data_IF_594508199657
#
_entry.id   IF_594508199657
#
_cell.length_a   1.000
_cell.length_b   1.000
_cell.length_c   1.000
_cell.angle_alpha   90.00
_cell.angle_beta   90.00
_cell.angle_gamma   90.00
#
_symmetry.space_group_name_H-M   'P 1'
#
loop_
_entity.id
_entity.type
_entity.pdbx_description
1 polymer ?
#
# COMPACT_ATOMS: atom_id res chain seq x y z
N UNK A 1 -93.80 48.94 -10.33
CA UNK A 1 -92.85 48.17 -9.94
C UNK A 1 -91.97 47.55 -10.87
N UNK A 2 -90.49 48.46 -10.40
CA UNK A 2 -88.98 48.34 -10.93
C UNK A 2 -88.10 47.17 -10.59
N UNK A 3 -88.52 45.71 -11.13
CA UNK A 3 -87.32 44.75 -10.28
C UNK A 3 -85.55 44.94 -10.62
N UNK A 4 -85.33 45.27 -9.67
CA UNK A 4 -83.83 45.41 -9.88
C UNK A 4 -82.99 44.45 -9.92
N UNK A 5 -82.13 44.00 -11.36
CA UNK A 5 -81.76 43.20 -10.87
C UNK A 5 -80.26 42.44 -9.86
N UNK A 6 -79.93 41.14 -9.71
CA UNK A 6 -79.11 40.70 -8.91
C UNK A 6 -77.49 41.67 -9.54
N UNK A 7 -77.11 42.10 -8.42
CA UNK A 7 -75.36 42.23 -7.92
C UNK A 7 -74.93 41.18 -8.09
N UNK A 8 -74.04 41.02 -9.60
CA UNK A 8 -73.10 39.94 -9.95
C UNK A 8 -72.05 39.84 -9.06
N UNK A 9 -71.83 38.28 -8.65
CA UNK A 9 -70.69 37.74 -7.85
C UNK A 9 -69.15 38.31 -8.61
N UNK A 10 -68.55 39.51 -8.87
CA UNK A 10 -67.40 39.40 -9.26
C UNK A 10 -66.31 38.87 -8.49
N UNK A 11 -66.35 39.32 -7.02
CA UNK A 11 -65.31 39.04 -6.59
C UNK A 11 -64.58 37.42 -6.25
N UNK A 12 -65.27 36.35 -6.16
CA UNK A 12 -65.13 34.93 -6.20
C UNK A 12 -63.70 34.73 -7.42
N UNK A 13 -63.85 35.47 -8.47
CA UNK A 13 -63.19 34.87 -10.02
C UNK A 13 -61.70 35.58 -9.37
N UNK A 14 -61.53 36.89 -8.85
CA UNK A 14 -60.32 37.52 -8.23
C UNK A 14 -59.42 36.66 -7.23
N UNK A 15 -60.17 36.40 -6.33
CA UNK A 15 -59.69 35.62 -5.42
C UNK A 15 -59.27 34.35 -6.02
N UNK A 16 -59.64 33.83 -6.42
CA UNK A 16 -59.40 31.99 -7.15
C UNK A 16 -58.52 32.48 -7.85
N UNK A 17 -58.06 33.50 -8.71
CA UNK A 17 -56.96 34.10 -10.03
C UNK A 17 -55.31 33.98 -9.03
N UNK A 18 -55.92 34.88 -7.51
CA UNK A 18 -54.79 35.66 -7.30
C UNK A 18 -54.21 34.45 -6.10
N UNK A 19 -54.97 33.26 -5.46
CA UNK A 19 -54.53 32.02 -5.12
C UNK A 19 -53.85 31.64 -5.94
N UNK A 20 -54.14 30.97 -7.24
CA UNK A 20 -53.59 29.96 -7.55
C UNK A 20 -52.13 30.57 -8.18
N UNK A 21 -51.97 32.26 -8.72
CA UNK A 21 -50.95 32.41 -9.03
C UNK A 21 -49.75 32.40 -7.73
N UNK A 22 -50.29 32.84 -6.26
CA UNK A 22 -49.67 32.82 -5.11
C UNK A 22 -49.11 31.16 -4.78
N UNK A 23 -50.36 29.79 -5.21
CA UNK A 23 -49.61 28.83 -4.94
C UNK A 23 -48.62 28.52 -6.13
N UNK A 24 -48.40 28.84 -7.02
CA UNK A 24 -47.14 28.71 -8.61
C UNK A 24 -46.54 29.32 -7.61
N UNK A 25 -46.11 30.61 -7.34
CA UNK A 25 -45.15 31.07 -7.04
C UNK A 25 -44.25 30.09 -5.84
N UNK A 26 -45.07 29.79 -5.07
CA UNK A 26 -44.76 29.10 -3.93
C UNK A 26 -43.88 27.87 -4.30
N UNK A 27 -44.84 27.13 -4.67
CA UNK A 27 -44.38 25.51 -5.40
C UNK A 27 -42.80 25.76 -6.28
N UNK A 28 -42.77 27.01 -7.23
CA UNK A 28 -41.87 27.13 -8.04
C UNK A 28 -40.46 27.52 -7.45
N UNK A 29 -41.00 28.58 -6.14
CA UNK A 29 -39.67 28.93 -5.33
C UNK A 29 -38.95 27.59 -4.60
N UNK A 30 -40.41 26.88 -3.94
CA UNK A 30 -39.44 25.46 -3.19
C UNK A 30 -39.05 24.63 -4.33
N UNK A 31 -39.35 24.42 -5.29
CA UNK A 31 -38.57 23.24 -5.97
C UNK A 31 -37.18 23.84 -6.49
N UNK A 32 -36.61 25.49 -6.80
CA UNK A 32 -35.81 25.89 -6.67
C UNK A 32 -34.86 25.67 -5.88
N UNK A 33 -35.48 26.56 -4.81
CA UNK A 33 -34.38 25.67 -3.43
C UNK A 33 -34.06 24.02 -3.33
N UNK A 34 -34.71 23.38 -3.45
CA UNK A 34 -34.55 22.03 -3.18
C UNK A 34 -33.68 21.50 -4.27
N UNK A 35 -33.96 22.10 -5.91
CA UNK A 35 -33.27 21.67 -6.78
C UNK A 35 -31.62 21.86 -6.65
N UNK A 36 -31.67 23.13 -5.92
CA UNK A 36 -29.87 24.03 -5.53
C UNK A 36 -29.05 23.43 -4.26
N UNK A 37 -30.57 22.60 -3.44
CA UNK A 37 -30.20 21.67 -2.12
C UNK A 37 -28.86 20.02 -3.02
N UNK A 38 -30.01 19.95 -3.78
CA UNK A 38 -29.84 18.27 -3.59
C UNK A 38 -28.62 18.46 -5.08
N UNK A 39 -28.23 19.39 -6.11
CA UNK A 39 -26.90 19.41 -6.82
C UNK A 39 -26.29 19.66 -5.67
N UNK A 40 -25.49 20.53 -4.92
CA UNK A 40 -25.22 20.69 -3.40
C UNK A 40 -24.45 19.44 -3.26
N UNK A 41 -25.33 18.80 -2.74
CA UNK A 41 -25.47 17.00 -2.07
C UNK A 41 -24.84 16.29 -2.90
N UNK A 42 -25.13 16.55 -4.10
CA UNK A 42 -24.70 15.33 -4.99
C UNK A 42 -22.77 15.51 -5.47
N UNK A 43 -22.62 16.94 -5.50
CA UNK A 43 -21.47 17.74 -6.14
C UNK A 43 -20.44 16.56 -4.61
N UNK A 44 -20.66 17.05 -3.29
CA UNK A 44 -20.39 16.60 -1.79
C UNK A 44 -20.17 15.57 -1.90
N UNK A 45 -21.18 14.61 -1.91
CA UNK A 45 -21.33 13.01 -2.25
C UNK A 45 -20.30 12.64 -3.49
N UNK A 46 -20.11 13.05 -5.01
CA UNK A 46 -19.07 12.65 -5.75
C UNK A 46 -18.08 12.94 -5.18
N UNK A 47 -17.59 13.96 -4.63
CA UNK A 47 -16.37 14.61 -4.27
C UNK A 47 -15.47 13.17 -2.92
N UNK A 48 -16.30 13.30 -2.38
CA UNK A 48 -16.43 11.95 -0.84
C UNK A 48 -15.79 10.76 -1.69
N UNK A 49 -16.27 10.00 -3.18
CA UNK A 49 -16.73 9.25 -3.12
C UNK A 49 -14.78 9.27 -3.81
N UNK A 50 -14.91 9.84 -4.95
CA UNK A 50 -13.42 9.91 -5.35
C UNK A 50 -12.17 10.15 -4.42
N UNK A 51 -12.95 10.85 -3.92
CA UNK A 51 -11.30 10.28 -2.54
C UNK A 51 -11.07 9.24 -1.41
N UNK A 52 -12.36 8.94 -1.91
CA UNK A 52 -12.38 7.37 -0.96
C UNK A 52 -11.55 6.32 -2.14
N UNK A 53 -12.10 6.80 -3.81
CA UNK A 53 -11.52 5.71 -3.88
C UNK A 53 -9.96 6.00 -4.27
N UNK A 54 -9.42 7.27 -4.27
CA UNK A 54 -7.69 7.45 -4.63
C UNK A 54 -7.34 6.83 -3.41
N UNK A 55 -8.04 7.04 -2.36
CA UNK A 55 -7.27 6.62 -0.99
C UNK A 55 -7.20 4.76 -1.47
N UNK A 56 -8.16 3.80 -1.71
CA UNK A 56 -7.86 2.87 -2.11
C UNK A 56 -6.82 2.20 -3.09
N UNK A 57 -6.51 3.12 -4.43
CA UNK A 57 -5.77 3.63 -5.30
C UNK A 57 -4.33 3.46 -4.55
N UNK A 58 -3.99 4.66 -3.35
CA UNK A 58 -3.18 4.38 -3.04
C UNK A 58 -2.30 3.31 -2.08
N UNK A 59 -3.81 2.35 -1.42
CA UNK A 59 -3.38 1.46 -0.51
C UNK A 59 -2.78 0.29 -1.06
N UNK A 60 -3.86 0.10 -2.25
CA UNK A 60 -3.43 -1.34 -3.03
C UNK A 60 -1.86 -0.51 -3.91
N UNK A 61 -1.63 0.46 -4.29
CA UNK A 61 -0.33 0.75 -5.01
C UNK A 61 0.77 0.20 -4.08
N UNK A 62 0.88 0.44 -2.42
CA UNK A 62 1.83 0.53 -1.20
C UNK A 62 1.97 -1.31 -1.28
N UNK A 63 0.67 -2.08 -1.41
CA UNK A 63 0.64 -3.39 -1.40
C UNK A 63 1.45 -3.71 -2.11
N UNK A 64 1.06 -3.39 -3.68
CA UNK A 64 1.14 -3.63 -4.67
C UNK A 64 3.19 -3.74 -4.62
N UNK A 65 3.85 -2.61 -4.40
CA UNK A 65 4.82 -2.67 -3.96
C UNK A 65 5.81 -3.38 -2.98
N UNK A 66 5.31 -3.35 -1.93
CA UNK A 66 5.98 -4.32 -1.20
C UNK A 66 5.65 -5.92 -1.39
N UNK A 67 4.47 -6.30 -2.27
CA UNK A 67 4.40 -7.76 -2.76
C UNK A 67 5.43 -8.16 -4.14
N UNK A 68 5.26 -6.84 -4.80
CA UNK A 68 5.90 -7.43 -6.08
C UNK A 68 7.16 -6.73 -6.02
N UNK A 69 7.85 -6.09 -5.11
CA UNK A 69 9.28 -5.60 -4.98
C UNK A 69 9.64 -4.94 -6.09
N UNK A 70 8.32 -4.06 -6.71
CA UNK A 70 9.08 -2.98 -8.04
C UNK A 70 7.93 -2.02 -7.99
N UNK A 71 8.76 -0.50 -7.96
CA UNK A 71 7.26 0.68 -8.48
C UNK A 71 7.51 1.15 -9.68
N UNK A 72 6.31 0.80 -9.90
CA UNK A 72 5.90 0.74 -11.74
C UNK A 72 6.34 2.33 -12.08
N UNK A 73 6.42 2.46 -13.59
CA UNK A 73 6.42 3.92 -13.75
C UNK A 73 4.79 4.13 -13.73
N UNK A 74 4.56 5.81 -14.26
CA UNK A 74 3.64 6.30 -13.62
C UNK A 74 2.74 5.77 -14.90
N UNK A 75 2.72 6.15 -15.82
CA UNK A 75 1.94 6.01 -17.23
C UNK A 75 0.97 4.20 -16.90
N UNK A 76 2.12 2.70 -16.50
CA UNK A 76 1.31 1.71 -16.97
C UNK A 76 1.10 1.51 -15.43
N UNK A 77 1.34 2.50 -14.40
CA UNK A 77 0.77 2.15 -12.62
C UNK A 77 -0.58 1.68 -12.65
N UNK A 78 -1.56 2.74 -12.76
CA UNK A 78 -3.20 2.76 -12.24
C UNK A 78 -3.58 1.62 -13.39
N UNK A 79 -3.12 1.43 -14.89
CA UNK A 79 -4.01 0.21 -15.31
C UNK A 79 -3.58 -1.54 -14.55
N UNK A 80 -2.12 -1.25 -14.06
CA UNK A 80 -1.61 -2.62 -13.03
C UNK A 80 -2.27 -2.63 -11.86
N UNK A 81 -2.88 -0.99 -11.00
CA UNK A 81 -3.16 -1.15 -10.10
C UNK A 81 -5.05 -1.66 -10.28
N UNK A 82 -5.82 -1.14 -11.16
CA UNK A 82 -7.31 -1.93 -11.47
C UNK A 82 -7.01 -3.55 -11.38
N UNK A 83 -6.04 -4.26 -12.33
CA UNK A 83 -5.78 -5.73 -11.60
C UNK A 83 -5.56 -6.40 -10.42
N UNK A 84 -4.93 -5.38 -9.12
CA UNK A 84 -4.50 -6.02 -8.12
C UNK A 84 -6.35 -5.47 -7.41
N UNK A 85 -6.71 -4.30 -7.48
CA UNK A 85 -8.01 -3.83 -7.14
C UNK A 85 -9.08 -4.66 -7.21
N UNK A 86 -9.25 -5.09 -8.55
CA UNK A 86 -10.44 -5.56 -8.87
C UNK A 86 -11.35 -4.64 -9.80
N UNK A 87 -10.93 -3.88 -9.86
CA UNK A 87 -11.71 -2.28 -10.35
C UNK A 87 -11.37 -2.84 -11.97
N UNK A 88 -12.34 -1.89 -12.90
CA UNK A 88 -11.64 -2.36 -14.45
C UNK A 88 -11.01 -0.90 -14.70
N UNK A 89 -10.01 -1.29 -15.49
CA UNK A 89 -8.76 -0.36 -15.81
C UNK A 89 -10.00 1.34 -16.08
N UNK A 90 -10.72 1.36 -16.91
CA UNK A 90 -11.27 2.75 -16.74
C UNK A 90 -11.86 3.10 -15.55
N UNK A 91 -12.14 2.17 -14.35
CA UNK A 91 -12.51 2.39 -13.41
C UNK A 91 -11.25 3.18 -12.48
N UNK A 92 -10.13 2.81 -12.62
CA UNK A 92 -8.80 3.77 -12.23
C UNK A 92 -7.95 4.25 -12.81
N UNK A 93 -8.50 4.53 -14.35
CA UNK A 93 -7.91 5.71 -14.98
C UNK A 93 -8.74 6.80 -14.63
N UNK A 94 -9.83 6.88 -14.88
CA UNK A 94 -11.36 7.64 -14.76
C UNK A 94 -11.97 8.01 -13.91
N UNK A 95 -12.72 9.18 -13.14
CA UNK A 95 -13.47 9.40 -12.19
C UNK A 95 -15.00 8.94 -12.58
N UNK A 96 -15.92 9.12 -11.91
CA UNK A 96 -16.94 9.20 -12.25
C UNK A 96 -17.50 10.33 -13.06
N UNK A 97 -16.79 11.47 -13.31
CA UNK A 97 -17.34 12.50 -13.68
C UNK A 97 -16.94 12.14 -15.34
N UNK A 98 -15.83 11.21 -15.45
CA UNK A 98 -15.78 10.96 -16.94
C UNK A 98 -14.56 11.43 -16.97
N UNK A 99 -13.61 12.21 -15.87
CA UNK A 99 -12.17 13.14 -15.92
C UNK A 99 -11.16 12.23 -15.45
N UNK A 100 -10.03 12.33 -16.04
CA UNK A 100 -8.79 11.30 -16.20
C UNK A 100 -8.25 11.56 -15.07
N UNK A 101 -7.81 10.79 -14.37
CA UNK A 101 -6.98 10.59 -12.78
C UNK A 101 -5.27 10.59 -13.39
N UNK A 102 -4.25 11.75 -12.84
CA UNK A 102 -3.21 12.06 -13.25
C UNK A 102 -2.28 11.22 -11.94
N UNK A 103 -1.39 10.28 -12.38
CA UNK A 103 -0.61 10.03 -11.27
C UNK A 103 1.12 10.57 -11.97
N UNK A 104 1.55 11.33 -11.10
CA UNK A 104 2.58 12.05 -11.43
C UNK A 104 3.91 11.74 -10.48
N UNK A 105 4.67 11.69 -11.11
CA UNK A 105 5.95 11.37 -10.41
C UNK A 105 6.96 12.72 -9.50
N UNK A 106 7.30 12.72 -8.48
CA UNK A 106 8.25 14.05 -8.21
C UNK A 106 9.57 13.85 -8.97
N UNK A 107 9.84 15.27 -9.87
CA UNK A 107 10.92 15.66 -10.80
C UNK A 107 12.35 15.18 -9.83
N UNK A 108 12.53 15.66 -8.64
CA UNK A 108 13.72 15.57 -7.97
C UNK A 108 13.58 14.18 -6.69
N UNK A 109 12.85 12.64 -7.63
CA UNK A 109 12.87 11.90 -7.21
C UNK A 109 14.15 10.74 -7.48
N UNK A 110 14.58 10.28 -6.33
CA UNK A 110 16.02 9.93 -6.22
C UNK A 110 16.01 8.49 -5.69
N UNK A 111 15.89 7.32 -6.82
CA UNK A 111 15.72 5.62 -6.04
C UNK A 111 16.86 4.98 -6.63
N UNK A 112 17.71 3.85 -6.24
CA UNK A 112 18.11 3.25 -6.89
C UNK A 112 19.87 3.34 -6.27
N UNK A 113 20.54 2.28 -6.78
CA UNK A 113 22.30 2.48 -6.00
C UNK A 113 22.95 3.64 -6.73
N UNK A 114 22.46 4.56 -7.32
CA UNK A 114 23.38 5.90 -7.75
C UNK A 114 22.09 6.90 -7.07
N UNK A 115 21.26 6.95 -6.46
CA UNK A 115 20.44 7.76 -5.69
C UNK A 115 20.16 8.83 -7.27
N UNK A 116 20.48 8.35 -8.33
CA UNK A 116 19.96 9.40 -9.91
C UNK A 116 19.04 8.43 -9.98
N UNK A 117 17.76 9.26 -11.02
CA UNK A 117 16.35 8.47 -11.36
C UNK A 117 15.40 8.02 -10.55
N UNK A 118 14.24 8.25 -10.92
CA UNK A 118 13.25 8.22 -10.38
C UNK A 118 12.51 6.86 -10.88
N UNK A 119 11.04 6.39 -11.98
CA UNK A 119 11.13 5.34 -11.95
C UNK A 119 11.20 4.84 -12.91
N UNK A 120 11.01 4.03 -13.50
CA UNK A 120 10.58 2.55 -12.61
C UNK A 120 11.53 2.10 -11.73
N UNK A 121 11.24 1.87 -10.26
CA UNK A 121 12.69 0.89 -9.38
C UNK A 121 12.05 -0.48 -9.17
N UNK A 122 13.07 -1.28 -9.24
CA UNK A 122 13.18 -2.78 -9.13
C UNK A 122 14.06 -2.91 -7.83
N UNK A 123 13.30 -3.56 -7.29
CA UNK A 123 14.13 -4.30 -6.02
C UNK A 123 15.30 -4.89 -6.63
N UNK A 124 16.51 -5.08 -5.71
CA UNK A 124 18.19 -5.19 -6.55
C UNK A 124 18.45 -5.58 -5.03
N UNK A 125 19.68 -6.49 -5.48
CA UNK A 125 20.57 -6.28 -3.66
C UNK A 125 21.18 -5.31 -3.54
N UNK A 126 21.84 -4.40 -4.48
CA UNK A 126 21.91 -3.33 -4.03
C UNK A 126 21.09 -2.22 -3.80
N UNK A 127 19.45 -1.94 -3.85
CA UNK A 127 19.05 -1.40 -2.91
C UNK A 127 18.85 0.15 -3.35
N UNK A 128 18.81 0.45 -2.98
CA UNK A 128 18.33 2.43 -3.09
C UNK A 128 19.43 3.11 -2.15
N UNK A 129 20.33 4.02 -2.25
CA UNK A 129 20.92 5.20 -1.68
C UNK A 129 19.81 5.77 -0.82
N UNK A 130 19.94 6.26 0.53
CA UNK A 130 18.57 6.95 1.33
C UNK A 130 17.71 7.78 0.01
N UNK A 131 16.30 7.30 -0.22
CA UNK A 131 15.44 8.23 -1.03
C UNK A 131 15.50 8.69 -0.94
N UNK A 132 15.77 9.78 -2.32
CA UNK A 132 15.42 11.47 -2.05
C UNK A 132 14.15 11.98 -2.60
N UNK A 133 13.37 12.61 -2.19
CA UNK A 133 12.14 12.48 -2.02
C UNK A 133 11.12 11.86 -3.14
N UNK A 134 10.71 10.94 -2.22
CA UNK A 134 9.89 9.69 -2.90
C UNK A 134 8.71 9.79 -2.32
N UNK A 135 8.12 10.75 -3.43
CA UNK A 135 6.96 11.07 -3.94
C UNK A 135 5.84 10.81 -4.90
N UNK A 136 4.84 10.05 -4.72
CA UNK A 136 4.09 10.65 -6.21
C UNK A 136 2.41 11.48 -5.69
N UNK A 137 2.25 11.82 -6.31
CA UNK A 137 0.71 12.72 -6.73
C UNK A 137 -0.08 11.84 -7.28
N UNK A 138 -1.28 11.61 -7.03
CA UNK A 138 -2.50 11.01 -7.51
C UNK A 138 -3.04 12.46 -7.49
N UNK A 139 -3.77 12.76 -8.94
CA UNK A 139 -4.49 13.96 -8.75
C UNK A 139 -5.90 13.74 -9.85
N UNK A 140 -7.05 14.05 -9.16
CA UNK A 140 -8.12 13.94 -9.98
C UNK A 140 -9.53 15.17 -9.88
N UNK A 141 -10.27 15.67 -10.74
CA UNK A 141 -11.49 16.52 -10.94
C UNK A 141 -12.54 15.94 -10.58
N UNK A 142 -13.49 16.52 -9.87
CA UNK A 142 -14.90 15.76 -10.10
C UNK A 142 -15.78 16.63 -10.96
N UNK A 143 -15.23 17.68 -11.35
CA UNK A 143 -16.09 19.17 -11.79
C UNK A 143 -15.25 18.99 -13.02
N UNK A 144 -14.67 20.70 -13.49
CA UNK A 144 -13.98 20.70 -14.75
C UNK A 144 -12.78 19.43 -14.79
N UNK A 145 -12.60 19.87 -16.18
CA UNK A 145 -10.97 18.81 -16.54
C UNK A 145 -9.89 19.11 -15.91
N UNK A 146 -8.98 18.33 -15.56
CA UNK A 146 -7.46 19.01 -15.36
C UNK A 146 -6.94 19.55 -16.10
N UNK A 147 -6.02 20.50 -16.13
CA UNK A 147 -5.44 21.27 -17.46
C UNK A 147 -4.49 20.39 -17.98
N UNK A 148 -4.26 20.63 -19.39
CA UNK A 148 -3.38 19.49 -20.25
C UNK A 148 -2.07 18.91 -19.80
N UNK A 149 -1.30 19.96 -18.96
CA UNK A 149 -0.17 19.50 -18.54
C UNK A 149 -0.34 18.45 -17.90
N UNK A 150 -1.03 18.53 -17.08
CA UNK A 150 -1.20 17.30 -15.73
C UNK A 150 -2.35 15.89 -16.21
N UNK A 151 -0.99 15.50 -16.87
CA UNK A 151 -1.15 14.05 -16.97
C UNK A 151 -0.70 13.20 -16.29
N UNK A 152 -1.16 11.67 -16.57
CA UNK A 152 -0.49 10.92 -15.85
C UNK A 152 0.89 10.79 -16.66
N UNK A 153 1.91 10.33 -15.55
CA UNK A 153 3.17 10.35 -16.17
C UNK A 153 3.65 11.93 -16.88
N UNK A 154 3.33 12.83 -16.76
CA UNK A 154 4.24 14.22 -17.15
C UNK A 154 5.39 14.65 -15.66
N UNK A 155 5.99 15.57 -16.59
CA UNK A 155 7.25 15.82 -15.98
C UNK A 155 7.16 17.12 -15.37
N UNK A 156 6.43 17.81 -14.16
CA UNK A 156 6.66 18.66 -13.82
C UNK A 156 7.64 19.37 -13.82
N UNK A 157 7.83 21.14 -13.04
CA UNK A 157 8.94 21.66 -12.74
C UNK A 157 8.74 21.41 -11.26
N UNK A 158 10.01 21.29 -10.37
CA UNK A 158 10.08 21.00 -8.88
C UNK A 158 8.92 22.16 -8.70
N UNK A 159 9.09 23.62 -8.47
CA UNK A 159 7.83 24.34 -8.00
C UNK A 159 6.80 23.75 -8.03
N UNK A 160 5.80 23.63 -9.51
CA UNK A 160 5.00 23.25 -8.84
C UNK A 160 4.39 21.91 -8.89
N UNK A 161 5.37 20.93 -9.06
CA UNK A 161 5.21 19.49 -8.26
C UNK A 161 4.88 19.77 -6.87
N UNK A 162 6.00 20.69 -5.98
CA UNK A 162 5.69 21.50 -4.27
C UNK A 162 4.38 21.64 -4.55
N UNK A 163 4.24 22.66 -5.10
CA UNK A 163 3.10 23.55 -5.29
C UNK A 163 1.73 22.81 -4.91
N UNK A 164 1.50 21.80 -5.79
CA UNK A 164 0.48 20.75 -5.47
C UNK A 164 0.52 19.74 -4.27
N UNK A 165 1.66 19.13 -3.81
CA UNK A 165 2.08 18.70 -3.21
C UNK A 165 1.49 19.78 -1.94
N UNK A 166 1.83 20.64 -1.67
CA UNK A 166 1.70 21.01 -0.73
C UNK A 166 0.41 21.87 -0.21
N UNK A 167 -0.50 21.90 -1.07
CA UNK A 167 -1.58 22.34 -1.33
C UNK A 167 -3.02 22.26 -0.45
N UNK A 168 -3.10 22.53 0.11
CA UNK A 168 -4.58 22.08 1.23
C UNK A 168 -5.52 21.88 0.54
N UNK A 169 -6.53 20.99 0.94
CA UNK A 169 -7.63 20.58 0.13
C UNK A 169 -8.87 21.84 -0.09
N UNK A 170 -9.22 22.02 -1.26
CA UNK A 170 -10.31 22.90 -1.18
C UNK A 170 -9.61 23.95 -1.32
N UNK A 171 -8.17 24.47 -2.01
CA UNK A 171 -7.90 25.70 -2.14
C UNK A 171 -6.80 24.90 -3.59
N UNK A 172 -6.75 26.25 -4.34
CA UNK A 172 -6.00 26.00 -5.83
C UNK A 172 -4.13 25.82 -5.52
N UNK A 173 -3.66 25.50 -6.10
CA UNK A 173 -2.51 25.33 -5.92
C UNK A 173 -1.96 26.99 -6.53
N UNK A 174 -0.64 27.43 -6.18
CA UNK A 174 0.14 28.54 -6.29
C UNK A 174 -0.05 28.27 -7.87
N UNK A 175 0.22 29.48 -8.68
CA UNK A 175 0.17 29.77 -10.11
C UNK A 175 0.02 28.54 -11.00
N UNK A 176 -1.28 27.82 -10.34
CA UNK A 176 -1.74 26.82 -11.14
C UNK A 176 -3.22 27.76 -11.87
N UNK A 177 -3.50 27.89 -13.57
CA UNK A 177 -4.35 28.49 -14.21
C UNK A 177 -5.55 27.35 -14.68
N UNK A 178 -6.50 27.54 -13.74
CA UNK A 178 -7.29 26.28 -14.14
C UNK A 178 -8.75 26.56 -13.10
N UNK A 179 -9.75 26.77 -14.24
CA UNK A 179 -10.79 27.54 -14.69
C UNK A 179 -11.89 26.60 -13.23
N UNK A 180 -11.81 25.64 -13.08
CA UNK A 180 -12.43 24.61 -12.16
C UNK A 180 -12.66 25.30 -10.89
N UNK A 181 -13.86 24.83 -9.84
CA UNK A 181 -13.63 25.00 -8.57
C UNK A 181 -12.89 23.92 -7.70
N UNK A 182 -11.69 25.17 -6.95
CA UNK A 182 -10.91 23.96 -5.95
C UNK A 182 -11.53 23.02 -5.18
N UNK A 183 -12.73 23.17 -4.67
CA UNK A 183 -13.19 22.48 -4.13
C UNK A 183 -13.83 20.89 -4.47
N UNK A 184 -13.54 20.98 -6.23
CA UNK A 184 -13.84 19.69 -6.79
C UNK A 184 -12.12 18.64 -7.15
N UNK A 185 -11.08 19.82 -6.87
CA UNK A 185 -9.46 19.15 -6.91
C UNK A 185 -9.19 17.78 -5.45
N UNK A 186 -9.44 16.84 -6.34
CA UNK A 186 -8.78 15.50 -5.08
C UNK A 186 -7.33 15.41 -5.20
N UNK A 187 -6.61 15.46 -4.46
CA UNK A 187 -5.37 15.11 -4.75
C UNK A 187 -4.78 14.50 -3.56
N UNK A 188 -4.12 13.28 -3.38
CA UNK A 188 -3.77 12.28 -2.86
C UNK A 188 -2.03 11.72 -2.67
N UNK A 189 -1.98 12.47 -1.76
CA UNK A 189 -0.61 12.57 -1.63
C UNK A 189 0.44 10.77 -1.11
N UNK A 190 1.06 10.51 -1.74
CA UNK A 190 1.72 9.30 -1.82
C UNK A 190 3.01 9.24 -1.20
N UNK A 191 3.50 8.48 -0.38
CA UNK A 191 5.04 8.73 0.55
C UNK A 191 5.29 7.26 0.44
N UNK A 192 6.59 6.97 -0.94
CA UNK A 192 6.93 6.16 -1.25
C UNK A 192 8.13 5.71 0.02
N UNK A 193 8.60 6.68 0.60
CA UNK A 193 9.76 7.02 1.57
C UNK A 193 9.70 5.62 2.84
N UNK A 194 8.57 5.68 3.65
CA UNK A 194 7.84 4.36 4.41
C UNK A 194 7.97 3.12 4.03
N UNK A 195 8.15 2.76 2.60
CA UNK A 195 8.24 1.93 1.93
C UNK A 195 9.61 1.29 2.18
N UNK A 196 10.45 2.21 2.34
CA UNK A 196 11.93 1.45 2.28
C UNK A 196 12.49 1.26 4.27
N UNK A 197 13.38 0.18 4.07
CA UNK A 197 14.07 -0.30 5.05
C UNK A 197 15.36 -0.16 5.19
N UNK A 198 16.10 0.80 6.25
CA UNK A 198 17.18 1.02 6.00
C UNK A 198 18.34 -0.48 6.72
N UNK A 199 19.53 -1.30 6.14
CA UNK A 199 19.62 -2.37 6.48
C UNK A 199 21.17 -1.89 6.10
N UNK A 200 22.08 -2.21 7.19
CA UNK A 200 23.52 -2.23 7.43
C UNK A 200 23.81 -3.64 7.37
N UNK A 201 24.74 -4.09 6.35
CA UNK A 201 25.75 -5.41 6.50
C UNK A 201 27.14 -4.88 6.83
N UNK A 202 27.57 -6.18 7.75
CA UNK A 202 29.38 -5.33 7.98
C UNK A 202 30.21 -6.69 8.57
N UNK A 203 31.01 -6.68 7.75
CA UNK A 203 32.33 -7.93 7.85
C UNK A 203 33.16 -7.53 9.24
N UNK A 204 33.05 -8.33 10.16
CA UNK A 204 33.82 -7.77 11.48
C UNK A 204 35.09 -9.40 11.10
N UNK A 205 35.56 -9.14 9.89
CA UNK A 205 36.84 -10.09 9.94
C UNK A 205 37.48 -8.65 8.98
N UNK A 206 38.49 -9.06 9.05
CA UNK A 206 39.72 -8.16 8.03
C UNK A 206 40.26 -9.32 6.99
N UNK A 207 40.41 -10.77 6.84
CA UNK A 207 40.33 -11.88 6.21
C UNK A 207 39.17 -12.01 4.84
N UNK A 208 39.09 -12.04 3.97
CA UNK A 208 38.22 -12.39 2.81
C UNK A 208 37.49 -13.92 2.59
N UNK A 209 38.61 -14.31 3.18
CA UNK A 209 38.04 -15.98 3.67
C UNK A 209 37.21 -16.42 4.53
N UNK A 210 36.80 -15.28 5.15
CA UNK A 210 35.57 -15.10 6.58
C UNK A 210 34.70 -14.39 6.10
N UNK A 211 34.30 -13.99 4.65
CA UNK A 211 32.92 -13.22 4.38
C UNK A 211 32.07 -13.93 4.24
N UNK A 212 30.89 -13.98 4.16
CA UNK A 212 29.28 -14.40 4.23
C UNK A 212 28.99 -13.57 3.39
N UNK A 213 28.05 -14.15 2.23
CA UNK A 213 27.39 -13.61 1.21
C UNK A 213 26.31 -13.44 1.87
N UNK A 214 25.15 -12.57 0.65
CA UNK A 214 24.30 -12.32 0.86
C UNK A 214 23.24 -12.22 -0.74
N UNK A 215 22.13 -11.75 -0.18
CA UNK A 215 20.98 -11.73 -1.33
C UNK A 215 19.97 -11.24 -1.46
N UNK A 216 19.42 -10.05 -1.91
CA UNK A 216 17.97 -9.64 -1.89
C UNK A 216 17.38 -10.26 -2.99
N UNK A 217 16.15 -10.53 -2.75
CA UNK A 217 14.58 -10.93 -3.61
C UNK A 217 13.85 -10.46 -3.19
N UNK A 218 12.70 -9.97 -3.85
CA UNK A 218 11.60 -9.45 -4.09
C UNK A 218 10.31 -10.09 -3.70
N UNK A 219 10.82 -12.00 -3.92
CA UNK A 219 10.03 -13.46 -3.66
C UNK A 219 11.20 -14.11 -3.20
N UNK A 220 10.83 -15.32 -3.05
CA UNK A 220 11.76 -16.62 -2.28
C UNK A 220 12.27 -17.22 -3.86
N UNK A 221 13.41 -16.59 -4.37
CA UNK A 221 14.20 -17.53 -5.21
C UNK A 221 15.34 -18.19 -4.77
N UNK A 222 14.76 -19.33 -4.98
CA UNK A 222 16.03 -20.52 -4.48
C UNK A 222 17.97 -20.44 -5.07
N UNK A 223 17.56 -19.27 -6.42
CA UNK A 223 18.95 -19.17 -6.88
C UNK A 223 19.51 -18.02 -7.27
N UNK A 224 18.85 -16.97 -6.57
CA UNK A 224 19.91 -15.96 -6.50
C UNK A 224 21.15 -16.01 -6.22
N UNK A 225 22.01 -15.51 -6.64
CA UNK A 225 23.49 -15.72 -6.82
C UNK A 225 23.92 -14.79 -5.64
N UNK A 226 24.18 -15.21 -4.50
CA UNK A 226 24.70 -14.44 -3.85
C UNK A 226 26.09 -13.49 -3.71
N UNK A 227 26.32 -12.06 -3.34
CA UNK A 227 27.42 -11.68 -3.71
C UNK A 227 28.13 -11.25 -2.40
N UNK A 228 29.37 -10.53 -2.58
CA UNK A 228 30.40 -10.24 -1.13
C UNK A 228 29.50 -8.80 -0.92
N UNK A 229 29.98 -8.25 0.37
CA UNK A 229 29.32 -6.60 0.17
C UNK A 229 30.48 -5.95 -0.27
N UNK A 230 30.83 -5.37 -1.09
CA UNK A 230 31.60 -4.18 -1.75
C UNK A 230 32.63 -3.38 -0.96
N UNK A 231 31.94 -2.86 0.54
CA UNK A 231 33.01 -2.92 1.75
C UNK A 231 33.09 -3.56 2.72
N UNK A 232 33.62 -3.42 3.48
CA UNK A 232 33.67 -4.24 5.24
C UNK A 232 31.68 -3.40 5.72
N UNK A 233 31.47 -2.31 5.20
CA UNK A 233 30.03 -2.20 5.83
C UNK A 233 29.41 -1.65 4.49
N UNK A 234 28.14 -1.94 4.13
CA UNK A 234 27.17 -1.67 3.59
C UNK A 234 25.68 -1.51 3.99
N UNK A 235 25.96 0.04 3.66
CA UNK A 235 24.16 0.65 4.42
C UNK A 235 23.50 0.83 2.93
N UNK A 236 22.14 0.43 2.81
CA UNK A 236 20.89 0.61 1.61
C UNK A 236 20.24 0.78 2.18
N UNK A 237 19.03 1.12 1.48
CA UNK A 237 18.02 1.38 1.79
C UNK A 237 17.01 0.08 0.67
N UNK A 238 16.56 -1.33 1.38
CA UNK A 238 15.32 -2.27 0.50
C UNK A 238 14.04 -1.72 1.12
N UNK A 239 13.23 -2.10 -0.16
CA UNK A 239 11.84 -2.38 -0.21
C UNK A 239 11.52 -3.29 1.26
N UNK A 240 10.29 -2.58 1.89
CA UNK A 240 9.65 -3.28 3.05
C UNK A 240 8.93 -4.81 2.15
N UNK A 241 9.45 -6.04 2.71
CA UNK A 241 8.62 -7.07 2.00
C UNK A 241 9.94 -7.86 1.53
N UNK A 242 10.88 -7.43 1.21
CA UNK A 242 12.14 -7.48 0.80
C UNK A 242 12.30 -8.99 1.32
N UNK A 243 12.93 -10.10 0.65
CA UNK A 243 13.41 -10.96 1.48
C UNK A 243 15.16 -11.06 1.46
N UNK A 244 15.75 -11.32 2.72
CA UNK A 244 17.37 -10.66 2.91
C UNK A 244 17.65 -12.37 3.29
N UNK A 245 18.58 -12.92 2.18
CA UNK A 245 18.92 -13.93 2.51
C UNK A 245 20.22 -14.03 3.33
N UNK A 246 21.25 -14.42 4.30
CA UNK A 246 22.11 -14.14 4.53
C UNK A 246 23.28 -15.50 4.47
N UNK A 247 24.23 -15.86 3.68
CA UNK A 247 25.20 -17.31 3.19
C UNK A 247 26.28 -17.15 4.45
N UNK A 248 26.95 -18.04 4.78
CA UNK A 248 27.95 -18.45 5.14
C UNK A 248 28.88 -18.65 3.95
N UNK A 249 30.36 -18.93 4.57
CA UNK A 249 31.61 -18.63 3.76
C UNK A 249 31.36 -20.07 2.79
N UNK A 250 30.75 -20.91 2.54
CA UNK A 250 30.22 -22.40 2.33
C UNK A 250 29.38 -22.02 1.04
N UNK A 251 28.48 -21.42 1.14
CA UNK A 251 27.48 -20.88 0.47
C UNK A 251 26.28 -21.53 0.80
N UNK A 252 26.23 -22.13 1.85
CA UNK A 252 24.42 -22.41 3.04
C UNK A 252 24.04 -21.14 3.29
N UNK A 253 22.95 -21.73 3.08
CA UNK A 253 21.75 -20.46 3.54
C UNK A 253 22.01 -20.26 5.15
N UNK A 254 22.75 -19.43 5.83
CA UNK A 254 22.32 -18.87 7.20
C UNK A 254 21.10 -18.46 8.06
N UNK A 255 20.90 -17.45 7.43
CA UNK A 255 19.41 -16.55 7.94
C UNK A 255 18.98 -16.39 6.94
N UNK A 256 17.16 -16.53 6.96
CA UNK A 256 16.50 -15.41 6.21
C UNK A 256 15.44 -14.66 6.58
N UNK A 257 15.46 -13.29 6.48
CA UNK A 257 14.66 -12.22 7.19
C UNK A 257 13.26 -11.61 5.67
N UNK A 258 12.40 -11.37 6.62
CA UNK A 258 11.43 -10.57 5.84
C UNK A 258 11.39 -9.31 6.47
N UNK A 259 12.13 -8.38 4.99
CA UNK A 259 12.32 -6.79 5.53
C UNK A 259 10.84 -5.94 6.49
N UNK A 260 10.83 -5.64 7.40
CA UNK A 260 9.40 -5.22 8.07
C UNK A 260 10.15 -3.72 8.86
N UNK A 261 11.25 -4.21 9.79
CA UNK A 261 11.68 -3.12 10.70
C UNK A 261 12.63 -2.25 10.06
N UNK A 262 12.72 -0.50 10.47
CA UNK A 262 13.96 -0.06 10.18
C UNK A 262 15.23 0.23 10.81
N UNK A 263 16.49 0.35 10.05
CA UNK A 263 17.56 0.46 10.86
C UNK A 263 18.55 -0.92 11.26
N UNK A 264 17.97 -2.21 10.53
CA UNK A 264 18.49 -3.48 10.63
C UNK A 264 19.74 -3.59 10.61
N UNK A 265 20.60 -4.26 11.34
CA UNK A 265 21.91 -4.09 11.18
C UNK A 265 22.18 -5.91 11.74
N UNK A 266 23.13 -6.47 10.33
CA UNK A 266 23.86 -7.55 10.27
C UNK A 266 25.27 -8.08 10.18
N UNK A 267 25.75 -8.17 11.13
CA UNK A 267 27.32 -8.43 11.14
C UNK A 267 27.86 -9.87 10.86
N UNK A 268 28.87 -10.09 9.89
CA UNK A 268 29.35 -11.42 9.81
C UNK A 268 30.35 -11.59 10.56
N UNK A 269 31.14 -12.65 10.86
CA UNK A 269 31.74 -12.78 11.66
C UNK A 269 32.07 -14.13 11.63
N UNK A 270 33.61 -14.67 11.43
CA UNK A 270 34.03 -15.91 10.93
C UNK A 270 33.03 -16.52 9.92
N UNK A 271 32.73 -15.60 9.14
CA UNK A 271 31.93 -16.30 8.03
C UNK A 271 30.32 -16.82 8.57
N UNK A 272 30.01 -16.63 9.71
CA UNK A 272 28.93 -16.55 10.59
C UNK A 272 27.96 -15.11 10.82
N UNK A 273 26.57 -14.90 10.06
CA UNK A 273 25.78 -13.97 10.81
C UNK A 273 25.44 -13.40 11.84
N UNK A 274 25.09 -12.87 12.50
CA UNK A 274 24.71 -12.29 13.73
C UNK A 274 23.63 -10.83 13.14
N UNK A 275 22.67 -10.81 14.25
CA UNK A 275 21.52 -9.63 14.12
C UNK A 275 22.24 -8.46 15.58
N UNK A 276 22.70 -7.50 14.75
CA UNK A 276 23.17 -6.69 16.04
C UNK A 276 24.24 -5.85 15.88
N UNK A 277 24.76 -5.44 16.67
CA UNK A 277 26.41 -3.99 16.15
C UNK A 277 27.35 -5.31 16.70
N UNK A 278 28.61 -5.27 15.86
CA UNK A 278 29.86 -6.28 17.04
C UNK A 278 29.09 -7.65 17.55
N UNK A 279 30.16 -7.35 18.90
CA UNK A 279 30.28 -8.90 19.58
C UNK A 279 29.01 -8.87 20.18
N UNK A 280 27.99 -7.96 20.26
CA UNK A 280 26.90 -7.68 21.61
C UNK A 280 25.82 -8.63 20.57
N UNK A 281 25.76 -9.20 18.76
CA UNK A 281 24.93 -9.53 18.32
C UNK A 281 24.48 -10.70 18.36
N UNK A 282 23.17 -11.14 19.01
CA UNK A 282 22.81 -13.14 18.80
C UNK A 282 23.06 -13.18 16.97
N UNK A 283 23.57 -14.32 17.69
CA UNK A 283 23.70 -15.25 16.20
C UNK A 283 22.92 -16.12 15.79
N UNK A 284 22.60 -15.31 14.39
CA UNK A 284 21.17 -15.65 13.67
C UNK A 284 21.21 -17.03 13.67
N UNK A 285 20.36 -18.14 14.34
CA UNK A 285 19.80 -19.48 14.22
C UNK A 285 19.39 -20.25 12.56
N UNK A 286 19.92 -21.52 12.42
CA UNK A 286 19.50 -21.45 11.37
C UNK A 286 17.79 -21.06 11.12
N UNK A 287 17.51 -20.40 9.60
CA UNK A 287 15.66 -20.60 9.06
C UNK A 287 14.66 -20.36 10.19
N UNK A 288 14.59 -19.20 11.20
CA UNK A 288 13.41 -19.22 11.23
C UNK A 288 12.43 -18.62 10.49
N UNK A 289 11.96 -19.60 9.74
CA UNK A 289 10.73 -19.80 8.80
C UNK A 289 9.48 -19.00 8.69
N UNK A 290 9.44 -17.12 9.19
CA UNK A 290 8.57 -16.84 9.37
C UNK A 290 7.27 -17.43 8.61
N UNK A 291 5.87 -18.00 8.90
CA UNK A 291 5.44 -18.42 7.84
C UNK A 291 4.65 -16.84 7.10
N UNK A 292 4.70 -17.01 5.61
CA UNK A 292 3.80 -15.99 4.89
C UNK A 292 2.32 -15.83 5.65
N UNK A 293 2.15 -14.40 4.88
CA UNK A 293 0.90 -14.26 5.40
C UNK A 293 -0.34 -14.97 4.89
N UNK A 294 0.09 -15.51 3.80
CA UNK A 294 -0.86 -16.55 3.01
C UNK A 294 -0.75 -17.90 3.67
N UNK A 295 0.12 -18.59 4.08
CA UNK A 295 0.42 -19.79 5.13
C UNK A 295 -0.12 -19.59 6.32
N UNK A 296 0.10 -18.27 7.28
CA UNK A 296 -0.60 -18.07 8.13
C UNK A 296 -2.16 -17.46 8.11
N UNK A 297 -2.47 -16.87 6.68
CA UNK A 297 -4.06 -17.08 6.38
C UNK A 297 -4.81 -18.14 6.69
N UNK A 298 -4.17 -19.21 5.76
CA UNK A 298 -4.74 -20.31 5.26
C UNK A 298 -4.72 -21.25 6.85
N UNK A 299 -3.47 -21.10 7.47
CA UNK A 299 -3.36 -21.94 8.88
C UNK A 299 -4.67 -21.29 9.73
N UNK A 300 -4.79 -20.46 10.07
CA UNK A 300 -5.90 -19.36 11.00
C UNK A 300 -7.38 -19.75 10.15
N UNK A 301 -7.32 -19.84 8.96
CA UNK A 301 -8.70 -20.59 8.05
C UNK A 301 -9.06 -22.07 8.36
N UNK A 302 -8.36 -22.58 8.43
CA UNK A 302 -8.24 -24.47 8.37
C UNK A 302 -8.82 -24.55 10.03
N UNK A 303 -7.74 -23.82 10.79
CA UNK A 303 -8.08 -23.59 12.36
C UNK A 303 -9.44 -23.50 12.93
N UNK A 304 -10.29 -21.94 12.25
CA UNK A 304 -11.14 -22.02 11.91
C UNK A 304 -12.29 -22.76 11.54
N UNK A 305 -12.13 -23.14 10.77
CA UNK A 305 -13.25 -24.05 9.98
C UNK A 305 -14.01 -25.13 10.59
N UNK A 306 -15.01 -25.28 10.72
CA UNK A 306 -15.17 -26.36 11.65
C UNK A 306 -15.50 -27.95 10.62
N UNK A 307 -15.41 -28.04 9.70
CA UNK A 307 -15.23 -29.06 8.29
C UNK A 307 -14.19 -29.36 7.69
N UNK A 308 -12.73 -28.69 7.71
CA UNK A 308 -11.85 -29.02 7.23
C UNK A 308 -11.34 -31.23 7.07
N UNK A 309 -11.59 -31.48 6.15
CA UNK A 309 -11.65 -32.69 6.50
C UNK A 309 -9.99 -32.91 6.90
N UNK A 310 -9.26 -33.37 7.39
CA UNK A 310 -7.93 -33.75 7.41
C UNK A 310 -6.89 -33.97 5.91
N UNK A 311 -6.05 -33.99 6.01
CA UNK A 311 -5.46 -34.00 4.53
C UNK A 311 -5.95 -35.88 4.43
N UNK A 312 -6.05 -36.64 3.21
CA UNK A 312 -6.90 -38.01 3.37
C UNK A 312 -5.41 -38.77 3.77
N UNK A 313 -4.37 -38.24 3.97
CA UNK A 313 -3.48 -39.36 4.64
C UNK A 313 -2.97 -38.99 6.12
N UNK A 314 -3.53 -38.12 6.67
CA UNK A 314 -3.53 -37.48 8.31
C UNK A 314 -4.04 -38.82 8.89
N UNK A 315 -3.10 -39.71 9.64
CA UNK A 315 -3.85 -40.48 10.36
C UNK A 315 -3.42 -40.28 11.66
N UNK A 316 -3.21 -38.82 12.12
CA UNK A 316 -2.22 -38.81 13.35
C UNK A 316 -2.23 -37.64 13.92
N UNK A 317 -2.64 -36.20 13.32
CA UNK A 317 -2.70 -34.93 13.94
C UNK A 317 -3.84 -34.39 13.94
N UNK A 318 -4.42 -34.41 14.66
CA UNK A 318 -5.65 -32.84 14.86
C UNK A 318 -5.91 -31.62 15.15
N UNK A 319 -6.78 -31.17 15.47
CA UNK A 319 -6.65 -29.85 16.07
C UNK A 319 -6.16 -29.44 17.58
N UNK A 320 -6.14 -30.66 18.35
CA UNK A 320 -5.54 -30.53 19.28
C UNK A 320 -4.08 -30.35 19.57
N UNK A 321 -3.59 -31.20 18.88
CA UNK A 321 -2.38 -31.23 18.57
C UNK A 321 -1.69 -30.09 18.15
N UNK A 322 -2.45 -29.48 17.15
CA UNK A 322 -1.77 -28.39 16.93
C UNK A 322 -1.93 -27.04 17.75
N UNK A 323 -2.91 -27.22 18.18
CA UNK A 323 -3.23 -25.78 19.81
C UNK A 323 -1.93 -26.08 20.55
N UNK A 324 -1.98 -27.55 21.09
CA UNK A 324 -0.81 -28.30 21.80
C UNK A 324 0.66 -27.68 21.10
N UNK A 325 1.01 -28.10 20.16
CA UNK A 325 1.94 -27.54 19.38
C UNK A 325 2.74 -26.22 19.33
N UNK A 326 1.01 -25.11 19.11
CA UNK A 326 1.44 -23.92 19.26
C UNK A 326 1.52 -23.04 20.35
N UNK A 327 1.00 -23.95 21.38
CA UNK A 327 1.11 -23.46 22.38
C UNK A 327 2.39 -23.42 23.25
N UNK A 328 2.72 -24.87 22.68
CA UNK A 328 4.10 -24.90 23.71
C UNK A 328 5.30 -24.23 22.68
N UNK A 329 5.22 -24.12 21.49
CA UNK A 329 6.09 -22.87 20.38
C UNK A 329 6.43 -21.71 21.45
N UNK A 330 4.56 -21.40 21.51
CA UNK A 330 4.95 -20.05 22.05
C UNK A 330 5.71 -19.64 23.43
N UNK A 331 5.10 -20.77 24.22
CA UNK A 331 5.69 -20.95 25.51
C UNK A 331 7.31 -21.05 25.66
N UNK A 332 7.49 -21.34 25.11
CA UNK A 332 9.12 -22.17 24.60
C UNK A 332 9.70 -20.99 23.80
N UNK A 333 9.38 -20.54 23.42
CA UNK A 333 9.78 -18.87 22.68
C UNK A 333 9.59 -17.86 23.97
N UNK A 334 8.32 -17.68 24.64
CA UNK A 334 9.02 -16.93 25.81
C UNK A 334 9.99 -17.32 27.20
N UNK A 335 10.04 -18.20 27.43
CA UNK A 335 11.02 -18.54 28.19
C UNK A 335 12.19 -18.55 27.63
N UNK A 336 12.89 -19.46 26.61
CA UNK A 336 13.74 -19.80 26.14
C UNK A 336 14.25 -19.58 24.94
N UNK A 337 14.04 -18.38 23.93
CA UNK A 337 14.06 -18.11 22.59
C UNK A 337 15.83 -18.66 21.37
N UNK A 338 16.70 -19.22 22.43
CA UNK A 338 17.48 -18.74 21.66
C UNK A 338 18.70 -20.20 21.78
N UNK A 339 17.99 -21.65 22.38
CA UNK A 339 18.45 -22.82 22.52
C UNK A 339 17.91 -23.95 21.86
N UNK A 340 18.46 -25.24 21.69
CA UNK A 340 17.60 -26.46 21.54
C UNK A 340 16.45 -26.98 21.38
N UNK A 341 15.96 -26.18 22.80
CA UNK A 341 14.62 -26.30 23.11
C UNK A 341 13.48 -25.54 22.16
N UNK A 342 13.97 -24.40 21.63
CA UNK A 342 13.31 -24.01 20.64
C UNK A 342 13.18 -24.24 19.34
N UNK A 343 14.14 -24.82 18.93
CA UNK A 343 14.74 -25.29 17.73
C UNK A 343 13.72 -26.82 18.01
N UNK A 344 13.31 -27.30 18.80
CA UNK A 344 12.63 -28.79 18.65
C UNK A 344 11.09 -28.72 18.99
N UNK A 345 10.78 -26.82 19.69
CA UNK A 345 9.46 -27.18 19.76
C UNK A 345 9.13 -26.50 18.49
N UNK A 346 10.00 -25.64 17.52
CA UNK A 346 9.82 -25.52 15.86
C UNK A 346 9.79 -26.59 15.20
N UNK A 347 10.97 -27.47 15.43
CA UNK A 347 10.45 -28.90 14.59
C UNK A 347 8.88 -29.51 14.55
N UNK A 348 8.50 -29.50 16.01
CA UNK A 348 7.32 -30.23 16.61
C UNK A 348 6.09 -29.20 16.16
N UNK A 349 6.56 -27.92 15.98
CA UNK A 349 5.20 -27.09 15.54
C UNK A 349 5.42 -27.54 13.73
N UNK A 350 6.25 -27.86 13.29
CA UNK A 350 6.32 -27.54 11.80
C UNK A 350 5.93 -28.89 11.01
N UNK A 351 6.11 -30.20 12.07
CA UNK A 351 5.70 -31.32 11.94
C UNK A 351 4.06 -31.69 11.73
N UNK A 352 3.81 -31.30 12.93
CA UNK A 352 2.31 -30.89 13.36
C UNK A 352 2.12 -30.25 12.12
N UNK A 353 2.36 -29.02 11.98
CA UNK A 353 1.42 -28.04 10.48
C UNK A 353 1.17 -29.05 9.44
N UNK A 354 2.70 -29.55 9.07
CA UNK A 354 2.71 -30.57 7.57
C UNK A 354 1.84 -31.75 7.57
N UNK A 355 1.44 -32.46 8.76
CA UNK A 355 0.88 -33.45 9.16
C UNK A 355 -0.57 -33.03 8.97
N UNK A 356 -0.64 -31.73 9.70
CA UNK A 356 -2.50 -30.93 9.42
C UNK A 356 -2.77 -30.74 8.47
N UNK A 357 -2.14 -29.87 7.61
CA UNK A 357 -1.94 -29.51 6.11
C UNK A 357 -2.16 -30.27 5.10
N UNK A 358 -1.33 -31.68 4.82
CA UNK A 358 -0.56 -31.94 4.00
C UNK A 358 0.73 -30.89 2.88
N UNK A 359 1.04 -30.49 3.39
CA UNK A 359 2.11 -29.50 2.70
C UNK A 359 3.04 -29.83 2.50
N UNK A 360 3.92 -30.22 1.70
CA UNK A 360 5.38 -31.01 1.43
C UNK A 360 6.47 -29.67 1.04
#
# INVERSE_FOLDING_TARGET
MKLLPPRSSRSATGMALTALVALLFVVTTAALTAGFVLIRHYDLVSRQEEKIAMAELRQTLERFVMDAGNIPPPVQTLGLLSMCSGLSREQAEVNRAGNPRALIADPGMGLGPQGTGGLPYAQNRFGSLPPLRPRLLLVSSVGAPLPEEIITGATLRQKDFDAIWSTPQGIMPADWEWEGDPNDLCVEQIHLGPLFTEVTLRYYADDASHFGTYAVASHPVPNDLPALLSTNTFRTHLLRGSFLSLYGTDGALQFRDILQDDGLIYTCRDGVWHRGMGNLGSRVGPVIRHPTPEEFSDCVAAFMSPEVPLWSDNDSAGKEDLVLALLQFLQTGAEDNQGGAMDEAQEELIDVLVAFTGAN
#
